data_IF_725564008720
#
_entry.id   IF_725564008720
#
_cell.length_a   1.000
_cell.length_b   1.000
_cell.length_c   1.000
_cell.angle_alpha   90.00
_cell.angle_beta   90.00
_cell.angle_gamma   90.00
#
_symmetry.space_group_name_H-M   'P 1'
#
loop_
_entity.id
_entity.type
_entity.pdbx_description
1 polymer ?
#
# COMPACT_ATOMS: atom_id res chain seq x y z
N UNK A 1 -33.71 -9.67 20.91
CA UNK A 1 -33.80 -10.06 20.12
C UNK A 1 -32.15 -9.36 19.21
N UNK A 2 -31.81 -9.27 18.97
CA UNK A 2 -30.65 -8.88 18.23
C UNK A 2 -30.46 -8.83 16.65
N UNK A 3 -30.91 -7.93 16.18
CA UNK A 3 -31.54 -7.52 14.53
C UNK A 3 -29.79 -7.96 13.80
N UNK A 4 -30.11 -9.14 13.19
CA UNK A 4 -28.90 -9.72 12.46
C UNK A 4 -28.64 -8.64 11.33
N UNK A 5 -27.06 -8.26 11.56
CA UNK A 5 -26.94 -7.79 10.58
C UNK A 5 -26.71 -8.32 8.89
N UNK A 6 -27.18 -7.96 8.02
CA UNK A 6 -27.72 -8.39 7.38
C UNK A 6 -26.46 -7.87 5.70
N UNK A 7 -26.00 -8.71 5.80
CA UNK A 7 -24.43 -8.06 4.54
C UNK A 7 -24.98 -7.99 3.15
N UNK A 8 -26.42 -8.39 2.70
CA UNK A 8 -27.14 -8.15 1.33
C UNK A 8 -27.67 -6.52 1.94
N UNK A 9 -28.13 -6.19 2.92
CA UNK A 9 -28.80 -4.82 3.22
C UNK A 9 -27.40 -3.93 2.94
N UNK A 10 -26.34 -4.25 3.28
CA UNK A 10 -25.21 -3.53 2.98
C UNK A 10 -24.77 -3.08 1.44
N UNK A 11 -25.40 -4.00 0.66
CA UNK A 11 -24.96 -4.12 -0.49
C UNK A 11 -26.02 -3.19 -1.26
N UNK A 12 -27.44 -3.41 -0.93
CA UNK A 12 -28.38 -2.65 -1.35
C UNK A 12 -28.73 -1.13 -1.44
N UNK A 13 -28.18 -0.60 -0.36
CA UNK A 13 -27.99 1.01 0.09
C UNK A 13 -27.17 1.85 -0.68
N UNK A 14 -26.40 1.19 -1.46
CA UNK A 14 -25.80 1.91 -2.26
C UNK A 14 -25.86 2.20 -3.94
N UNK A 15 -26.77 1.53 -4.39
CA UNK A 15 -27.14 1.22 -6.04
C UNK A 15 -27.70 2.86 -6.78
N UNK A 16 -27.14 3.91 -6.18
CA UNK A 16 -26.81 5.02 -6.72
C UNK A 16 -25.94 6.27 -7.12
N UNK A 17 -25.31 6.01 -6.08
CA UNK A 17 -24.50 6.71 -6.65
C UNK A 17 -23.08 6.18 -7.84
N UNK A 18 -22.18 7.02 -8.46
CA UNK A 18 -21.47 6.70 -9.46
C UNK A 18 -20.94 5.10 -9.65
N UNK A 19 -21.07 4.64 -10.86
CA UNK A 19 -20.40 3.27 -11.31
C UNK A 19 -19.32 3.09 -10.50
N UNK A 20 -19.02 2.86 -9.27
CA UNK A 20 -17.74 2.37 -8.10
C UNK A 20 -17.45 0.76 -8.51
N UNK A 21 -16.66 0.50 -9.19
CA UNK A 21 -16.50 -0.85 -9.97
C UNK A 21 -16.12 -1.66 -8.70
N UNK A 22 -17.35 -2.37 -8.33
CA UNK A 22 -17.02 -3.21 -7.01
C UNK A 22 -16.05 -4.06 -7.00
N UNK A 23 -15.38 -4.43 -5.85
CA UNK A 23 -14.27 -5.63 -5.81
C UNK A 23 -15.06 -6.77 -6.30
N UNK A 24 -14.11 -7.12 -7.38
CA UNK A 24 -14.65 -8.68 -7.85
C UNK A 24 -13.39 -9.53 -8.00
N UNK A 25 -14.18 -11.06 -7.73
CA UNK A 25 -12.93 -12.22 -7.58
C UNK A 25 -12.72 -12.20 -8.64
N UNK A 26 -12.81 -11.97 -9.67
CA UNK A 26 -12.48 -11.82 -11.22
C UNK A 26 -11.93 -10.91 -11.58
N UNK A 27 -10.20 -11.61 -12.05
CA UNK A 27 -9.46 -10.38 -12.46
C UNK A 27 -9.17 -10.26 -14.41
N UNK A 28 -9.30 -8.96 -14.79
CA UNK A 28 -8.81 -8.93 -15.86
C UNK A 28 -7.13 -9.41 -16.26
N UNK A 29 -6.55 -10.46 -16.87
CA UNK A 29 -5.61 -10.53 -17.28
C UNK A 29 -5.12 -10.70 -18.69
N UNK A 30 -3.74 -10.02 -18.73
CA UNK A 30 -3.12 -9.63 -20.13
C UNK A 30 -1.56 -10.02 -20.00
N UNK A 31 -1.12 -10.21 -21.12
CA UNK A 31 0.35 -10.24 -21.13
C UNK A 31 0.88 -9.16 -22.00
N UNK A 32 1.72 -8.49 -21.50
CA UNK A 32 2.43 -7.38 -21.01
C UNK A 32 3.98 -7.47 -21.30
N UNK A 33 4.58 -6.42 -21.80
CA UNK A 33 5.96 -6.54 -22.28
C UNK A 33 6.39 -5.69 -20.77
N UNK A 34 7.72 -6.35 -20.37
CA UNK A 34 7.66 -5.87 -18.88
C UNK A 34 8.15 -4.00 -19.35
N UNK A 35 8.85 -3.69 -20.69
CA UNK A 35 9.27 -2.25 -20.97
C UNK A 35 7.73 -1.53 -20.91
N UNK A 36 6.61 -1.91 -20.97
CA UNK A 36 5.81 -0.59 -20.94
C UNK A 36 5.35 -0.54 -19.79
N UNK A 37 6.07 -1.26 -18.70
CA UNK A 37 5.54 -0.89 -17.24
C UNK A 37 6.32 -0.38 -16.69
N UNK A 38 6.33 0.60 -15.84
CA UNK A 38 6.65 1.12 -14.60
C UNK A 38 6.13 2.18 -13.40
N UNK A 39 7.41 1.92 -12.42
CA UNK A 39 7.16 1.99 -11.39
C UNK A 39 5.77 3.27 -11.15
N UNK A 40 5.39 2.99 -9.45
CA UNK A 40 4.78 3.77 -8.96
C UNK A 40 5.79 4.97 -8.33
N UNK A 41 5.60 6.36 -8.40
CA UNK A 41 6.36 7.11 -7.50
C UNK A 41 5.86 6.99 -6.32
N UNK A 42 4.99 6.91 -5.70
CA UNK A 42 3.98 7.01 -4.62
C UNK A 42 4.68 5.68 -3.66
N UNK A 43 5.24 4.60 -4.55
CA UNK A 43 5.91 3.64 -3.80
C UNK A 43 7.52 3.70 -2.65
N UNK A 44 6.90 4.06 -1.67
CA UNK A 44 8.09 4.46 -0.24
C UNK A 44 8.63 3.50 0.12
N UNK A 45 8.16 1.94 -0.39
CA UNK A 45 8.62 0.89 0.56
C UNK A 45 10.31 0.46 0.46
N UNK A 46 10.97 0.11 1.35
CA UNK A 46 12.52 -0.48 1.17
C UNK A 46 11.98 -1.75 0.11
N UNK A 47 13.38 -1.72 -0.51
CA UNK A 47 12.92 -3.26 -1.86
C UNK A 47 14.47 -3.96 -1.51
N UNK A 48 14.64 -4.93 -0.53
CA UNK A 48 15.85 -5.20 -0.13
C UNK A 48 15.55 -6.65 -1.24
N UNK A 49 16.69 -7.66 -1.07
CA UNK A 49 16.77 -8.87 -1.75
C UNK A 49 16.57 -8.73 -3.42
N UNK A 50 16.31 -7.36 -3.55
CA UNK A 50 15.98 -8.08 -5.32
C UNK A 50 16.66 -8.69 -6.20
N UNK A 51 17.63 -9.22 -5.73
CA UNK A 51 18.69 -10.18 -6.52
C UNK A 51 18.10 -11.58 -6.45
N UNK A 52 18.32 -11.90 -5.08
CA UNK A 52 17.43 -13.34 -4.46
C UNK A 52 16.23 -13.33 -5.38
N UNK A 53 15.44 -12.64 -4.81
CA UNK A 53 14.11 -12.62 -5.77
C UNK A 53 14.09 -12.65 -6.88
N UNK A 54 15.29 -12.27 -8.23
CA UNK A 54 15.45 -12.20 -9.40
C UNK A 54 15.67 -13.91 -9.57
N UNK A 55 17.00 -14.86 -9.11
CA UNK A 55 17.41 -16.00 -8.64
C UNK A 55 16.05 -17.22 -8.84
N UNK A 56 15.02 -16.65 -7.70
CA UNK A 56 14.35 -17.31 -7.67
C UNK A 56 12.92 -17.58 -8.92
N UNK A 57 12.82 -16.46 -9.28
CA UNK A 57 12.04 -16.19 -10.37
C UNK A 57 12.89 -16.79 -11.67
N UNK A 58 14.22 -16.80 -12.08
CA UNK A 58 14.63 -17.47 -12.94
C UNK A 58 14.83 -18.87 -12.40
N UNK A 59 14.59 -19.54 -11.12
CA UNK A 59 14.57 -20.97 -10.88
C UNK A 59 13.19 -21.46 -11.29
N UNK A 60 11.96 -21.06 -10.64
CA UNK A 60 10.81 -21.60 -10.74
C UNK A 60 9.60 -20.58 -11.38
N UNK A 61 10.55 -19.83 -12.55
CA UNK A 61 9.35 -18.93 -12.79
C UNK A 61 8.45 -17.68 -11.84
N UNK A 62 7.58 -17.15 -12.44
CA UNK A 62 7.01 -15.45 -12.14
C UNK A 62 5.41 -16.75 -11.03
N UNK A 63 5.36 -17.02 -9.88
CA UNK A 63 4.76 -17.87 -9.18
C UNK A 63 3.13 -16.47 -8.62
N UNK A 64 3.69 -15.67 -8.86
CA UNK A 64 2.24 -14.36 -8.53
C UNK A 64 2.58 -13.17 -9.52
N UNK A 65 1.25 -12.97 -10.06
CA UNK A 65 1.13 -11.75 -11.08
C UNK A 65 1.67 -10.51 -10.44
N UNK A 66 2.01 -9.27 -11.23
CA UNK A 66 1.83 -8.21 -10.69
C UNK A 66 0.13 -7.37 -11.35
N UNK A 67 0.26 -6.49 -10.36
CA UNK A 67 -1.23 -6.01 -10.57
C UNK A 67 -0.83 -4.12 -11.34
N UNK A 68 -1.35 -3.54 -12.68
CA UNK A 68 -1.32 -3.25 -13.21
C UNK A 68 -2.62 -2.10 -13.62
N UNK A 69 -2.28 -1.03 -13.38
CA UNK A 69 -3.17 0.26 -14.15
C UNK A 69 -2.84 0.62 -15.59
N UNK A 70 -3.88 0.86 -16.34
CA UNK A 70 -3.76 1.32 -17.84
C UNK A 70 -3.82 2.96 -17.36
N UNK A 71 -2.32 3.43 -17.74
CA UNK A 71 -2.13 5.07 -17.05
C UNK A 71 -0.97 5.10 -18.20
N UNK A 72 -1.40 5.96 -19.37
CA UNK A 72 -0.27 5.83 -20.60
C UNK A 72 0.61 7.40 -19.94
N UNK A 73 1.87 7.50 -20.38
CA UNK A 73 2.94 8.71 -20.10
C UNK A 73 4.16 7.73 -20.40
N UNK A 74 5.28 9.21 -20.29
CA UNK A 74 6.43 9.10 -21.08
C UNK A 74 7.43 7.49 -20.85
N UNK A 75 7.25 7.26 -19.51
CA UNK A 75 7.59 6.05 -18.76
C UNK A 75 6.95 4.61 -19.62
N UNK A 76 5.86 4.66 -19.72
CA UNK A 76 5.24 3.67 -20.51
C UNK A 76 3.95 3.46 -20.33
N UNK A 77 3.36 2.47 -20.67
CA UNK A 77 1.32 2.42 -21.14
C UNK A 77 0.75 1.99 -19.73
N UNK A 78 1.66 1.19 -18.68
CA UNK A 78 1.13 0.35 -17.39
C UNK A 78 1.82 1.09 -16.18
N UNK A 79 0.57 1.70 -15.39
CA UNK A 79 1.88 1.62 -13.69
C UNK A 79 1.56 0.68 -12.95
N UNK A 80 2.35 0.60 -12.43
CA UNK A 80 2.27 -0.55 -11.01
C UNK A 80 1.39 -0.24 -9.88
N UNK A 81 0.78 -0.82 -9.69
CA UNK A 81 -0.21 -0.86 -8.40
C UNK A 81 0.30 -1.91 -7.23
N UNK A 82 0.65 -3.41 -7.89
CA UNK A 82 1.06 -4.27 -6.91
C UNK A 82 2.09 -5.10 -7.48
N UNK A 83 3.71 -5.33 -7.01
CA UNK A 83 4.32 -6.32 -7.03
C UNK A 83 6.10 -5.58 -7.93
N UNK A 84 5.82 -4.15 -7.35
CA UNK A 84 7.15 -3.71 -7.51
C UNK A 84 8.37 -4.06 -7.62
N UNK A 85 8.60 -4.90 -6.49
CA UNK A 85 9.70 -6.39 -6.45
C UNK A 85 10.23 -6.95 -7.51
N UNK A 86 9.03 -7.51 -7.50
CA UNK A 86 8.88 -9.02 -8.94
C UNK A 86 9.31 -7.67 -10.20
N UNK A 87 8.57 -6.40 -10.46
CA UNK A 87 9.05 -5.94 -11.96
C UNK A 87 10.53 -5.71 -11.70
N UNK A 88 10.76 -5.44 -10.35
CA UNK A 88 12.42 -5.13 -10.66
C UNK A 88 13.77 -6.06 -10.74
N UNK A 89 12.86 -7.60 -9.85
CA UNK A 89 13.75 -8.77 -10.59
C UNK A 89 13.77 -9.22 -11.56
N UNK A 90 12.79 -8.61 -12.46
CA UNK A 90 12.21 -9.22 -13.62
C UNK A 90 13.45 -8.25 -14.26
N UNK A 91 13.41 -6.98 -14.21
CA UNK A 91 14.53 -6.43 -15.49
C UNK A 91 15.87 -6.54 -15.20
N UNK A 92 16.04 -6.85 -13.91
CA UNK A 92 17.30 -7.16 -13.52
C UNK A 92 17.45 -8.67 -14.25
N UNK A 93 16.72 -9.12 -14.46
CA UNK A 93 16.64 -10.86 -15.40
C UNK A 93 16.81 -10.12 -16.83
N UNK A 94 16.10 -9.16 -17.59
CA UNK A 94 16.34 -8.95 -19.00
C UNK A 94 17.41 -8.32 -19.03
N UNK A 95 17.97 -7.15 -18.48
CA UNK A 95 19.10 -6.87 -18.66
C UNK A 95 20.41 -7.76 -18.35
N UNK A 96 20.22 -8.99 -17.85
CA UNK A 96 21.20 -9.96 -17.78
C UNK A 96 21.27 -10.96 -19.11
N UNK A 97 20.34 -10.74 -19.61
CA UNK A 97 20.07 -11.41 -20.98
C UNK A 97 18.93 -12.42 -21.14
N UNK A 98 17.93 -12.84 -20.28
CA UNK A 98 17.07 -14.04 -20.21
C UNK A 98 15.91 -12.76 -20.93
N UNK A 99 15.86 -13.25 -22.32
CA UNK A 99 14.43 -12.78 -22.72
C UNK A 99 13.46 -13.17 -22.53
N UNK A 100 13.22 -14.24 -22.34
CA UNK A 100 12.10 -15.08 -21.97
C UNK A 100 11.39 -14.57 -21.12
N UNK A 101 11.02 -13.55 -20.22
CA UNK A 101 11.00 -12.39 -18.93
C UNK A 101 10.49 -11.73 -19.78
N UNK A 102 11.03 -11.25 -20.97
CA UNK A 102 10.35 -10.15 -21.92
C UNK A 102 8.35 -9.14 -21.59
N UNK A 103 8.02 -10.79 -21.61
CA UNK A 103 6.54 -10.74 -21.60
C UNK A 103 5.86 -11.54 -20.28
N UNK A 104 4.52 -10.84 -19.28
CA UNK A 104 4.45 -10.97 -18.27
C UNK A 104 2.89 -10.73 -17.88
N UNK A 105 2.05 -12.18 -17.44
CA UNK A 105 1.29 -11.84 -17.11
C UNK A 105 0.48 -11.00 -16.19
N UNK A 106 0.30 -9.88 -16.33
CA UNK A 106 -0.43 -9.01 -15.12
C UNK A 106 -1.85 -9.21 -15.16
N UNK A 107 -2.28 -8.57 -13.71
CA UNK A 107 -3.64 -8.38 -13.68
C UNK A 107 -3.72 -7.31 -13.83
N UNK A 108 -5.25 -6.72 -14.60
CA UNK A 108 -5.09 -5.12 -14.60
C UNK A 108 -6.36 -4.47 -14.14
N UNK A 109 -5.92 -3.49 -13.41
CA UNK A 109 -7.60 -2.86 -12.81
C UNK A 109 -7.50 -1.33 -13.04
N UNK A 110 -8.63 -0.89 -12.61
CA UNK A 110 -9.42 0.37 -12.88
C UNK A 110 -7.79 1.31 -12.89
N UNK A 111 -7.47 2.34 -13.07
CA UNK A 111 -6.93 3.68 -12.67
C UNK A 111 -7.84 4.02 -11.22
N UNK A 112 -7.12 3.91 -9.94
CA UNK A 112 -8.04 4.70 -8.99
C UNK A 112 -7.58 6.10 -8.97
N UNK A 113 -8.39 7.18 -8.51
CA UNK A 113 -8.06 8.53 -7.62
C UNK A 113 -6.95 8.53 -6.67
N UNK A 114 -6.15 9.70 -6.43
CA UNK A 114 -5.07 9.45 -5.98
C UNK A 114 -4.64 8.95 -4.39
N UNK A 115 -5.91 9.22 -3.32
CA UNK A 115 -5.72 8.91 -2.31
C UNK A 115 -6.23 7.89 -1.95
N UNK A 116 -6.91 7.04 -3.10
CA UNK A 116 -7.74 5.71 -3.16
C UNK A 116 -6.49 4.92 -3.30
N UNK A 117 -5.52 4.87 -4.20
CA UNK A 117 -4.45 4.44 -4.88
C UNK A 117 -2.95 4.47 -3.96
N UNK A 118 -3.29 5.12 -2.76
CA UNK A 118 -2.59 5.25 -1.81
C UNK A 118 -2.88 4.09 -0.75
N UNK A 119 -3.99 4.10 -0.81
CA UNK A 119 -4.54 2.87 0.22
C UNK A 119 -4.25 1.52 -0.18
N UNK A 120 -4.73 1.45 -1.74
CA UNK A 120 -4.72 0.20 -2.59
C UNK A 120 -3.23 -0.22 -2.14
N UNK A 121 -2.15 0.63 -2.46
CA UNK A 121 -0.76 0.47 -2.30
C UNK A 121 -0.27 -0.33 -0.92
N UNK A 122 -0.73 0.57 0.08
CA UNK A 122 -0.57 -0.27 1.54
C UNK A 122 -1.01 -1.43 1.94
N UNK A 123 -2.37 -1.37 1.48
CA UNK A 123 -3.22 -2.75 1.83
C UNK A 123 -2.65 -3.80 1.02
N UNK A 124 -1.96 -3.59 -0.08
CA UNK A 124 -1.60 -4.88 -1.04
C UNK A 124 0.12 -4.87 -0.12
N UNK A 125 0.58 -4.28 0.77
CA UNK A 125 1.53 -4.18 1.68
C UNK A 125 1.84 -4.40 2.93
N UNK A 126 -0.03 -5.06 2.99
CA UNK A 126 -0.51 -5.13 4.68
C UNK A 126 0.26 -6.39 5.33
N UNK A 127 1.04 -7.09 5.04
CA UNK A 127 1.44 -8.30 5.31
C UNK A 127 2.80 -8.89 4.80
N UNK A 128 3.74 -7.51 4.51
CA UNK A 128 4.94 -7.26 4.29
C UNK A 128 5.49 -7.54 5.74
N UNK A 129 6.76 -7.51 5.68
CA UNK A 129 7.84 -7.20 6.65
C UNK A 129 8.28 -5.72 6.22
N UNK A 130 7.86 -5.17 7.58
CA UNK A 130 8.08 -3.49 7.44
C UNK A 130 8.96 -2.92 8.18
N UNK A 131 10.14 -2.31 7.82
CA UNK A 131 11.09 -1.34 8.88
C UNK A 131 9.99 -0.44 9.63
N UNK A 132 10.71 0.16 10.70
CA UNK A 132 9.96 1.46 11.42
C UNK A 132 10.02 2.49 10.64
N UNK A 133 10.78 2.70 9.57
CA UNK A 133 10.62 3.71 8.58
C UNK A 133 9.32 3.69 7.77
N UNK A 134 9.13 2.35 6.98
CA UNK A 134 8.04 2.01 6.88
C UNK A 134 6.65 2.40 7.38
N UNK A 135 6.98 1.53 8.44
CA UNK A 135 5.45 1.51 9.58
C UNK A 135 4.94 3.39 9.59
N UNK A 136 6.07 4.42 10.10
CA UNK A 136 5.66 5.71 10.57
C UNK A 136 5.11 6.37 8.84
N UNK A 137 5.70 5.95 7.57
CA UNK A 137 5.43 6.39 6.25
C UNK A 137 4.02 6.18 5.98
N UNK A 138 3.64 4.80 6.64
CA UNK A 138 2.60 4.10 6.19
C UNK A 138 1.42 4.72 7.11
N UNK A 139 1.68 4.37 8.31
CA UNK A 139 0.46 5.48 8.76
C UNK A 139 0.72 6.92 8.58
N UNK A 140 1.48 7.76 8.49
CA UNK A 140 1.64 9.39 7.94
C UNK A 140 0.73 9.59 6.86
N UNK A 141 0.87 8.81 5.60
CA UNK A 141 0.55 8.87 4.23
C UNK A 141 -1.55 8.03 3.95
N UNK A 142 -1.51 6.89 4.99
CA UNK A 142 -2.75 6.62 4.89
C UNK A 142 -4.00 7.77 5.96
N UNK A 143 -3.14 7.94 7.18
CA UNK A 143 -3.60 9.33 7.37
C UNK A 143 -4.21 10.22 6.64
N UNK A 144 -3.82 10.93 5.74
CA UNK A 144 -3.85 12.16 4.97
C UNK A 144 -5.12 11.39 4.16
N UNK A 145 -4.69 10.19 3.30
CA UNK A 145 -5.81 9.77 2.26
C UNK A 145 -6.58 9.15 2.99
N UNK A 146 -7.24 8.56 3.46
CA UNK A 146 -8.40 8.34 4.65
C UNK A 146 -9.07 9.53 5.25
N UNK A 147 -8.39 10.74 5.54
CA UNK A 147 -8.83 11.90 5.87
C UNK A 147 -9.48 12.47 4.68
N UNK A 148 -8.57 12.53 3.52
CA UNK A 148 -9.37 13.39 2.45
C UNK A 148 -10.39 11.97 1.84
N UNK A 149 -10.54 11.33 1.89
CA UNK A 149 -11.41 10.58 1.24
C UNK A 149 -12.61 10.81 2.47
N UNK A 150 -12.56 10.83 3.78
CA UNK A 150 -13.68 10.97 4.25
C UNK A 150 -14.21 12.56 4.51
N UNK A 151 -13.31 13.75 4.15
CA UNK A 151 -13.73 14.57 4.24
C UNK A 151 -14.71 15.18 2.85
N UNK A 152 -14.15 14.53 1.51
CA UNK A 152 -14.66 14.12 0.52
C UNK A 152 -15.83 13.23 0.16
N UNK A 153 -16.44 12.48 1.09
CA UNK A 153 -17.91 12.02 1.07
C UNK A 153 -17.27 10.53 0.20
N UNK A 154 -16.27 10.31 0.07
CA UNK A 154 -15.61 8.74 -1.02
C UNK A 154 -15.72 7.77 0.66
N UNK A 155 -15.92 6.70 -0.06
CA UNK A 155 -15.85 5.43 0.63
C UNK A 155 -14.57 4.02 0.43
N UNK A 156 -14.48 3.83 1.35
CA UNK A 156 -13.50 2.35 1.16
C UNK A 156 -14.63 0.97 1.70
N UNK A 157 -14.65 0.68 0.79
CA UNK A 157 -15.59 -0.69 1.08
C UNK A 157 -14.92 -1.15 1.93
N UNK A 158 -15.75 -2.04 2.74
CA UNK A 158 -15.24 -2.80 4.22
C UNK A 158 -14.99 -1.91 5.84
N UNK A 159 -14.74 -0.26 4.76
CA UNK A 159 -14.74 0.55 6.40
C UNK A 159 -15.40 0.92 6.18
N UNK A 160 -15.44 2.17 7.41
CA UNK A 160 -16.82 3.16 7.71
C UNK A 160 -15.31 4.38 8.00
N UNK A 161 -15.64 5.11 6.79
CA UNK A 161 -14.63 6.50 6.97
C UNK A 161 -15.78 7.74 7.94
N UNK A 162 -16.78 7.55 7.62
CA UNK A 162 -18.25 8.75 8.13
C UNK A 162 -18.47 8.54 9.69
N UNK A 163 -18.42 7.24 10.50
CA UNK A 163 -18.75 7.24 11.17
C UNK A 163 -17.48 6.11 12.51
N UNK A 164 -17.02 6.61 13.41
CA UNK A 164 -15.99 5.87 14.05
C UNK A 164 -14.67 6.16 14.16
N UNK A 165 -13.90 5.81 14.68
CA UNK A 165 -11.93 6.27 15.02
C UNK A 165 -11.56 6.35 13.64
N UNK A 166 -10.74 7.02 13.21
CA UNK A 166 -9.56 6.45 11.70
C UNK A 166 -8.35 6.20 12.30
N UNK A 167 -8.24 6.31 13.68
CA UNK A 167 -7.23 5.26 13.82
C UNK A 167 -7.47 3.98 13.97
N UNK A 168 -8.81 3.30 14.12
CA UNK A 168 -9.53 1.59 13.94
C UNK A 168 -9.05 1.51 12.98
N UNK A 169 -9.51 2.45 11.61
CA UNK A 169 -9.71 1.99 10.28
C UNK A 169 -8.41 1.75 10.20
N UNK A 170 -7.09 2.61 10.15
CA UNK A 170 -6.06 2.73 10.04
C UNK A 170 -5.14 1.42 10.92
N UNK A 171 -5.47 0.94 12.42
CA UNK A 171 -4.97 0.12 12.80
C UNK A 171 -5.38 -1.25 11.96
N UNK A 172 -6.07 -1.10 11.65
CA UNK A 172 -7.10 -2.73 10.49
C UNK A 172 -6.26 -2.58 9.43
N UNK A 173 -6.26 -1.95 8.65
CA UNK A 173 -5.73 -1.73 7.36
C UNK A 173 -4.34 -1.95 7.42
N UNK A 174 -3.14 -1.53 8.49
CA UNK A 174 -1.81 -1.61 8.53
C UNK A 174 -1.68 -3.47 9.63
N UNK A 175 -2.40 -4.30 9.99
CA UNK A 175 -3.00 -5.67 10.83
C UNK A 175 -2.49 -5.16 11.74
N UNK A 176 -2.56 -4.11 12.78
CA UNK A 176 -1.42 -3.80 14.18
C UNK A 176 -2.67 -3.38 15.07
N UNK A 177 -2.88 -2.84 16.16
CA UNK A 177 -3.39 -2.58 17.15
C UNK A 177 -3.59 -1.22 17.29
N UNK A 178 -4.48 -0.32 17.84
CA UNK A 178 -4.80 0.86 17.85
C UNK A 178 -3.73 1.85 18.63
N UNK A 179 -3.40 1.16 19.86
CA UNK A 179 -2.39 1.30 20.64
C UNK A 179 -1.00 1.71 20.05
N UNK A 180 -0.65 0.52 18.86
CA UNK A 180 0.55 1.07 17.95
C UNK A 180 0.71 1.92 17.78
N UNK A 181 -0.61 2.19 16.65
CA UNK A 181 -1.49 3.26 15.62
C UNK A 181 -0.60 4.72 16.61
N UNK A 182 -1.64 4.86 17.52
CA UNK A 182 -1.36 6.14 18.55
C UNK A 182 0.35 6.30 19.64
N UNK A 183 0.63 5.55 19.07
CA UNK A 183 2.68 5.69 19.68
C UNK A 183 3.00 6.08 18.08
N UNK A 184 3.26 5.31 17.00
CA UNK A 184 3.16 5.58 15.80
C UNK A 184 2.63 7.35 15.39
N UNK A 185 1.62 7.45 15.54
CA UNK A 185 1.22 8.74 15.46
C UNK A 185 1.97 10.04 16.53
N UNK A 186 2.10 9.74 17.94
CA UNK A 186 2.84 10.34 18.54
C UNK A 186 4.29 10.52 18.36
N UNK A 187 5.22 9.61 17.53
CA UNK A 187 6.55 9.34 17.10
C UNK A 187 6.39 10.42 15.90
N UNK A 188 5.47 10.37 15.04
CA UNK A 188 5.27 10.89 13.63
C UNK A 188 5.28 12.59 13.71
N UNK A 189 3.97 13.09 14.80
CA UNK A 189 3.83 14.31 15.32
C UNK A 189 5.08 15.21 16.41
N UNK A 190 5.93 14.81 17.41
CA UNK A 190 6.39 15.31 18.03
C UNK A 190 8.21 14.51 18.25
N UNK A 191 8.31 13.70 17.62
CA UNK A 191 10.18 13.60 17.33
C UNK A 191 10.44 14.60 16.61
N UNK A 192 11.39 15.03 16.75
CA UNK A 192 12.31 16.11 16.23
C UNK A 192 13.13 14.91 15.07
N UNK A 193 13.46 16.36 14.07
CA UNK A 193 14.01 15.48 13.01
C UNK A 193 15.63 14.65 13.08
N UNK A 194 15.92 15.27 13.86
CA UNK A 194 17.23 14.54 14.15
C UNK A 194 17.18 12.97 14.94
N UNK A 195 16.23 12.82 15.86
CA UNK A 195 15.87 11.30 16.83
C UNK A 195 14.61 10.55 15.27
N UNK A 196 14.49 11.41 14.37
CA UNK A 196 13.34 10.52 13.12
C UNK A 196 14.68 9.88 12.56
N UNK A 197 15.81 10.48 11.90
CA UNK A 197 16.99 10.08 10.92
C UNK A 197 17.50 8.87 12.21
N UNK A 198 18.16 8.94 13.10
CA UNK A 198 18.49 7.98 14.66
C UNK A 198 17.75 6.68 14.09
N UNK A 199 16.00 7.12 14.49
CA UNK A 199 15.02 5.74 14.23
C UNK A 199 15.06 4.96 12.74
N UNK A 200 15.28 5.78 12.32
CA UNK A 200 14.66 5.20 10.91
C UNK A 200 16.11 4.54 10.15
N UNK A 201 17.33 4.73 10.94
CA UNK A 201 18.64 4.05 10.69
C UNK A 201 18.81 3.20 11.72
N UNK A 202 17.99 3.10 12.44
CA UNK A 202 18.31 1.89 13.64
C UNK A 202 18.76 1.94 14.72
N UNK A 203 19.54 3.44 14.70
CA UNK A 203 20.53 3.69 15.68
C UNK A 203 19.63 3.78 16.90
N UNK A 204 18.06 4.07 17.28
CA UNK A 204 17.16 4.34 18.51
C UNK A 204 16.09 3.70 17.71
N UNK A 205 15.69 3.14 19.18
CA UNK A 205 14.91 2.11 19.04
C UNK A 205 13.23 2.46 19.28
N UNK A 206 12.28 2.02 18.77
CA UNK A 206 10.83 2.34 18.87
C UNK A 206 10.66 2.77 20.29
N UNK A 207 10.71 1.93 21.14
CA UNK A 207 10.27 2.54 22.54
C UNK A 207 10.66 3.67 23.00
N UNK A 208 11.92 3.77 22.80
CA UNK A 208 13.09 5.08 23.21
C UNK A 208 12.63 6.01 22.84
N UNK A 209 11.90 5.98 21.12
CA UNK A 209 11.72 7.22 20.21
C UNK A 209 10.24 7.57 20.96
N UNK A 210 9.13 6.17 21.09
CA UNK A 210 8.18 7.09 21.69
C UNK A 210 8.35 7.83 23.25
N UNK A 211 8.81 7.12 24.31
CA UNK A 211 9.27 8.32 24.78
C UNK A 211 10.04 9.46 24.82
N UNK A 212 10.78 9.35 24.17
CA UNK A 212 11.31 10.87 23.63
C UNK A 212 9.98 11.91 23.05
N UNK A 213 8.99 11.14 22.29
CA UNK A 213 8.19 12.17 21.71
C UNK A 213 6.62 12.21 22.64
N UNK A 214 7.37 11.59 23.58
CA UNK A 214 5.88 12.13 25.05
C UNK A 214 6.49 13.72 26.38
N UNK A 215 7.92 13.10 26.11
CA UNK A 215 8.70 14.18 26.67
C UNK A 215 8.79 16.03 26.27
N UNK A 216 8.29 15.62 24.43
CA UNK A 216 8.22 16.69 23.83
C UNK A 216 6.60 17.77 24.38
N UNK A 217 5.26 16.94 24.54
CA UNK A 217 4.34 17.63 24.86
C UNK A 217 4.04 18.10 25.97
N UNK A 218 4.69 17.68 27.10
CA UNK A 218 5.28 18.51 28.33
C UNK A 218 5.85 19.82 28.36
N UNK A 219 6.55 20.19 27.44
CA UNK A 219 6.79 21.96 27.26
C UNK A 219 5.78 22.44 26.43
#
# INVERSE_FOLDING_TARGET
>A
MAAGWSVMDALNKNSKAAAEEKPKARFRTRDISIRKIYSNDRNFYSMPGIEQLAQEILAVGLMENMTVAYAPCERGEYKIIAGERRWRALNLLLEKGYEDFETVTCQIKSAAEENEEMVQLIIANAYRDKTIADMLEEEKRLKESLQYMKDNGLTLQGYKLDSGRLRDVIASIMNTTGTKIAQIESINKHLIPEFSAELKEGRLTFSAAYEISGMAEDK
#
